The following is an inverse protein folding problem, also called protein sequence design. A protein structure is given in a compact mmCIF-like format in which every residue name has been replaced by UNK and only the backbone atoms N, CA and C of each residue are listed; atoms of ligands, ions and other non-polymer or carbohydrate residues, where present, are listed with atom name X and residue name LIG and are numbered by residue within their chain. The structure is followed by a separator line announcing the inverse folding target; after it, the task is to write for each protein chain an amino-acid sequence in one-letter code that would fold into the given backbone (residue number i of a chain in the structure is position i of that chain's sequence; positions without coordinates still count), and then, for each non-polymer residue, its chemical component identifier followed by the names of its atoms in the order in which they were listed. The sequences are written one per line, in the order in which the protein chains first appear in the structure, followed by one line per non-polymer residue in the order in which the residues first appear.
data_IF_617856900693
#
_entry.id   IF_617856900693
#
_cell.length_a   1.000
_cell.length_b   1.000
_cell.length_c   1.000
_cell.angle_alpha   90.00
_cell.angle_beta   90.00
_cell.angle_gamma   90.00
#
_symmetry.space_group_name_H-M   'P 1'
#
loop_
_entity.id
_entity.type
_entity.pdbx_description
1 polymer ?
#
# COMPACT_ATOMS: atom_id res chain seq x y z
N UNK A 1 34.97 -2.30 10.27
CA UNK A 1 33.14 -2.51 8.93
C UNK A 1 33.35 -3.72 8.20
N UNK A 2 33.01 -4.26 7.27
CA UNK A 2 32.94 -5.39 6.72
C UNK A 2 33.48 -4.61 5.54
N UNK A 3 34.66 -5.50 4.10
CA UNK A 3 34.77 -5.35 3.51
C UNK A 3 33.62 -4.42 2.25
N UNK A 4 32.35 -5.26 2.37
CA UNK A 4 31.43 -5.13 1.62
C UNK A 4 30.75 -4.04 1.28
N UNK A 5 30.81 -3.09 2.27
CA UNK A 5 29.94 -2.01 2.70
C UNK A 5 31.11 -0.83 2.37
N UNK A 6 32.23 -0.62 1.82
CA UNK A 6 32.91 0.40 1.76
C UNK A 6 32.57 0.99 0.43
N UNK A 7 31.15 0.76 -0.37
CA UNK A 7 30.63 1.61 -1.51
C UNK A 7 29.26 1.94 -1.00
N UNK A 8 29.07 1.65 0.03
CA UNK A 8 27.33 1.96 0.15
C UNK A 8 27.48 3.58 1.08
N UNK A 9 27.26 4.86 0.47
CA UNK A 9 27.13 5.89 1.22
C UNK A 9 25.61 5.91 1.57
N UNK A 10 25.08 5.87 3.10
CA UNK A 10 23.79 5.84 3.86
C UNK A 10 23.70 7.35 3.56
N UNK A 11 22.38 8.07 2.98
CA UNK A 11 22.32 9.58 3.40
C UNK A 11 21.14 9.54 4.19
N UNK A 12 21.50 9.20 5.61
CA UNK A 12 20.61 9.75 6.88
C UNK A 12 19.19 10.69 7.10
N UNK A 13 19.76 12.08 6.40
CA UNK A 13 19.27 12.89 6.21
C UNK A 13 18.09 12.48 5.33
N UNK A 14 18.06 11.80 4.29
CA UNK A 14 16.66 11.58 2.89
C UNK A 14 16.13 10.15 3.98
N UNK A 15 16.80 9.43 4.53
CA UNK A 15 15.74 8.92 5.02
C UNK A 15 14.84 8.97 5.86
N UNK A 16 15.01 10.03 6.87
CA UNK A 16 14.80 10.64 8.26
C UNK A 16 13.26 11.25 7.19
N UNK A 17 13.32 11.61 6.43
CA UNK A 17 12.45 13.07 5.79
C UNK A 17 11.84 11.77 5.07
N UNK A 18 11.73 11.01 4.87
CA UNK A 18 11.10 9.86 4.51
C UNK A 18 10.07 9.27 5.12
N UNK A 19 10.87 8.88 6.53
CA UNK A 19 10.36 8.06 7.50
C UNK A 19 9.58 9.35 8.51
N UNK A 20 9.50 10.71 8.68
CA UNK A 20 8.68 11.17 8.50
C UNK A 20 7.66 11.55 7.87
N UNK A 21 7.81 11.78 6.08
CA UNK A 21 6.52 11.78 5.58
C UNK A 21 5.73 10.41 5.35
N UNK A 22 5.94 9.46 5.75
CA UNK A 22 5.12 8.21 6.30
C UNK A 22 4.86 8.27 7.50
N UNK A 23 5.17 8.87 8.23
CA UNK A 23 4.51 9.63 9.74
C UNK A 23 3.19 10.25 9.77
N UNK A 24 3.63 10.99 8.94
CA UNK A 24 2.75 12.06 8.53
C UNK A 24 1.46 11.81 7.66
N UNK A 25 1.57 10.62 6.64
CA UNK A 25 0.38 9.76 5.89
C UNK A 25 -0.06 8.85 7.10
N UNK A 26 0.24 8.71 8.32
CA UNK A 26 -0.32 7.77 9.41
C UNK A 26 -0.75 8.63 9.85
N UNK A 27 -0.90 9.70 10.43
CA UNK A 27 -1.52 11.32 10.99
C UNK A 27 -2.95 11.70 9.93
N UNK A 28 -3.19 11.66 8.91
CA UNK A 28 -3.93 12.39 8.12
C UNK A 28 -4.64 10.91 7.96
N UNK A 29 -4.34 10.23 7.68
CA UNK A 29 -5.25 8.81 7.91
C UNK A 29 -5.78 7.91 9.08
N UNK A 30 -5.41 8.54 10.20
CA UNK A 30 -5.68 8.30 11.70
C UNK A 30 -7.37 7.78 11.91
N UNK A 31 -8.03 8.69 11.36
CA UNK A 31 -9.44 8.86 11.53
C UNK A 31 -9.75 8.00 10.15
N UNK A 32 -8.95 8.15 9.36
CA UNK A 32 -9.93 7.10 7.61
C UNK A 32 -9.91 5.68 7.81
N UNK A 33 -9.58 4.54 8.93
CA UNK A 33 -9.18 4.01 9.47
C UNK A 33 -8.69 2.90 8.50
N UNK A 34 -7.19 3.69 8.00
CA UNK A 34 -6.13 2.91 7.91
C UNK A 34 -5.61 1.73 8.80
N UNK A 35 -5.31 2.36 10.10
CA UNK A 35 -5.01 1.21 10.68
C UNK A 35 -5.85 -0.12 10.75
N UNK A 36 -6.91 0.51 11.38
CA UNK A 36 -8.11 -1.12 11.58
C UNK A 36 -8.07 -1.96 9.84
N UNK A 37 -8.51 -1.04 8.29
CA UNK A 37 -7.64 -1.81 7.68
C UNK A 37 -6.78 -3.00 7.46
N UNK A 38 -5.48 -2.16 8.26
CA UNK A 38 -4.27 -2.80 8.00
C UNK A 38 -4.50 -4.21 9.53
N UNK A 39 -5.52 -3.96 10.32
CA UNK A 39 -5.14 -5.05 11.38
C UNK A 39 -6.19 -6.11 10.93
N UNK A 40 -7.42 -5.50 10.48
CA UNK A 40 -8.45 -6.64 10.14
C UNK A 40 -8.39 -8.03 9.10
N UNK A 41 -7.30 -6.97 7.62
CA UNK A 41 -6.87 -7.83 6.77
C UNK A 41 -5.60 -9.00 7.03
N UNK A 42 -5.28 -9.42 8.53
CA UNK A 42 -4.45 -10.31 9.03
C UNK A 42 -3.16 -10.06 8.46
N UNK A 43 -2.71 -8.86 7.85
CA UNK A 43 -1.24 -9.12 7.28
C UNK A 43 -0.33 -8.28 8.25
N UNK A 44 -0.86 -7.48 8.80
CA UNK A 44 -0.03 -6.81 9.73
C UNK A 44 -0.47 -7.12 11.68
N UNK A 45 0.13 -7.25 12.53
CA UNK A 45 -0.35 -7.21 14.18
C UNK A 45 -0.70 -5.80 14.44
N UNK A 46 -1.81 -5.44 15.31
CA UNK A 46 -1.83 -4.12 15.70
C UNK A 46 -0.78 -3.24 16.03
N UNK A 47 0.08 -3.88 17.39
CA UNK A 47 1.11 -3.21 17.69
C UNK A 47 1.92 -2.63 16.64
N UNK A 48 2.64 -3.28 15.53
CA UNK A 48 3.21 -3.44 14.53
C UNK A 48 2.75 -2.58 13.34
N UNK A 49 1.55 -2.15 13.52
CA UNK A 49 1.10 -1.16 12.30
C UNK A 49 0.97 0.00 13.01
N UNK A 50 0.95 0.14 14.08
CA UNK A 50 1.12 1.40 15.04
C UNK A 50 2.70 1.91 14.93
N UNK A 51 3.99 1.04 14.76
CA UNK A 51 5.12 1.24 15.03
C UNK A 51 5.28 1.85 13.36
N UNK A 52 4.40 1.58 12.52
CA UNK A 52 4.99 1.77 11.26
C UNK A 52 4.21 3.05 11.04
N UNK A 53 2.86 3.33 11.06
CA UNK A 53 2.53 4.47 11.26
C UNK A 53 3.06 5.74 11.61
N UNK A 54 3.82 5.16 12.74
CA UNK A 54 4.58 6.66 13.36
C UNK A 54 6.19 6.49 12.94
N UNK A 55 6.18 5.34 11.15
CA UNK A 55 7.42 5.95 10.51
C UNK A 55 8.71 5.14 11.45
N UNK A 56 8.41 4.48 12.51
CA UNK A 56 9.94 3.73 13.14
C UNK A 56 9.91 2.52 12.46
N UNK A 57 9.30 2.41 11.42
CA UNK A 57 9.62 0.59 11.05
C UNK A 57 9.39 0.81 9.58
N UNK A 58 10.76 1.75 8.55
CA UNK A 58 10.44 2.04 7.39
C UNK A 58 10.12 1.02 6.48
N UNK A 59 10.79 0.20 6.49
CA UNK A 59 10.39 -1.30 5.37
C UNK A 59 9.81 -1.87 5.85
N UNK A 60 8.96 -2.16 6.59
CA UNK A 60 7.69 -2.35 6.69
C UNK A 60 6.57 -1.41 6.45
N UNK A 61 6.80 0.05 6.80
CA UNK A 61 5.93 0.56 6.22
C UNK A 61 5.31 0.79 5.20
N UNK A 62 6.64 1.28 4.07
CA UNK A 62 6.68 1.36 3.02
C UNK A 62 5.40 -0.21 2.13
N UNK A 63 6.31 -1.57 2.45
CA UNK A 63 5.41 -2.36 1.90
C UNK A 63 4.30 -2.76 2.21
N UNK A 64 3.49 -1.82 3.62
CA UNK A 64 2.40 -2.00 4.26
C UNK A 64 1.60 -1.12 3.65
N UNK A 65 2.16 0.01 3.18
CA UNK A 65 1.90 1.18 2.37
C UNK A 65 1.01 1.02 0.75
N UNK A 66 2.23 0.09 -0.02
CA UNK A 66 1.84 -0.25 -1.50
C UNK A 66 0.97 -1.25 -1.40
N UNK A 67 0.82 -2.41 -0.32
CA UNK A 67 -0.47 -3.56 -0.47
C UNK A 67 -1.61 -2.71 -0.21
N UNK A 68 -1.50 -1.11 0.54
CA UNK A 68 -3.05 -0.68 0.95
C UNK A 68 -3.34 -0.03 -0.31
N UNK A 69 -2.43 0.71 -1.49
CA UNK A 69 -2.52 0.85 -2.33
C UNK A 69 -2.60 0.14 -3.48
N UNK A 70 -2.37 -1.01 -3.89
CA UNK A 70 -2.83 -1.88 -4.56
C UNK A 70 -4.32 -2.42 -4.90
N UNK A 71 -4.44 -2.67 -3.08
CA UNK A 71 -5.73 -2.98 -2.88
C UNK A 71 -7.10 -2.02 -3.10
N UNK A 72 -6.39 -1.04 -2.77
CA UNK A 72 -7.07 0.12 -3.33
C UNK A 72 -7.48 0.83 -4.82
N UNK A 73 -6.38 1.06 -5.36
CA UNK A 73 -6.39 0.96 -6.45
C UNK A 73 -7.49 0.00 -7.23
N UNK A 74 -7.18 -1.47 -7.25
CA UNK A 74 -8.09 -2.79 -7.85
C UNK A 74 -9.46 -2.28 -7.33
N UNK A 75 -9.91 -2.03 -5.79
CA UNK A 75 -11.30 -1.25 -6.07
C UNK A 75 -11.71 -0.49 -7.02
N UNK A 76 -11.16 0.84 -6.83
CA UNK A 76 -11.04 2.00 -7.28
C UNK A 76 -11.43 1.54 -8.82
N UNK A 77 -10.55 0.87 -9.57
CA UNK A 77 -11.01 0.56 -11.22
C UNK A 77 -11.81 -0.18 -10.90
N UNK A 78 -12.28 -1.19 -10.45
CA UNK A 78 -13.62 -2.42 -10.67
C UNK A 78 -14.40 -1.78 -10.27
N UNK A 79 -14.95 -0.68 -9.66
CA UNK A 79 -15.75 0.69 -9.72
C UNK A 79 -16.20 1.14 -10.09
N UNK A 80 -14.73 2.13 -11.10
CA UNK A 80 -15.00 2.68 -12.11
C UNK A 80 -15.52 1.73 -13.68
N UNK A 81 -15.10 0.95 -13.47
CA UNK A 81 -15.26 0.09 -14.72
C UNK A 81 -16.84 -0.56 -14.85
N UNK A 82 -17.48 -0.83 -13.66
CA UNK A 82 -18.72 -0.89 -13.70
C UNK A 82 -19.27 0.49 -13.75
N UNK A 83 -19.35 1.29 -13.26
CA UNK A 83 -19.46 2.93 -13.49
C UNK A 83 -19.64 3.46 -15.13
N UNK A 84 -18.42 2.96 -16.08
CA UNK A 84 -18.58 2.81 -17.05
C UNK A 84 -19.34 1.92 -18.15
N UNK A 85 -19.43 0.60 -17.76
CA UNK A 85 -20.32 -0.21 -17.98
C UNK A 85 -22.00 -0.13 -18.16
N UNK A 86 -22.51 0.69 -17.40
CA UNK A 86 -23.71 1.60 -16.78
C UNK A 86 -23.77 2.78 -17.26
N UNK A 87 -22.75 3.55 -17.74
CA UNK A 87 -23.15 4.77 -18.61
C UNK A 87 -22.70 5.11 -20.26
N UNK A 88 -21.59 4.05 -20.64
CA UNK A 88 -20.81 3.90 -21.88
C UNK A 88 -21.07 2.84 -22.36
N UNK A 89 -21.60 1.55 -22.00
CA UNK A 89 -21.80 0.34 -22.68
C UNK A 89 -20.68 -0.04 -23.19
N UNK A 90 -20.28 -1.76 -23.24
CA UNK A 90 -19.87 -2.72 -22.85
C UNK A 90 -18.41 -2.68 -24.02
N UNK A 91 -18.36 -1.57 -25.16
CA UNK A 91 -17.35 -1.50 -26.34
C UNK A 91 -15.99 -1.07 -25.88
N UNK A 92 -16.33 0.12 -24.31
CA UNK A 92 -15.03 0.84 -24.31
C UNK A 92 -14.14 0.20 -22.87
N UNK A 93 -14.43 -1.10 -22.63
CA UNK A 93 -13.27 -1.83 -21.58
C UNK A 93 -12.74 -2.70 -21.93
N UNK A 94 -11.13 -2.80 -21.78
CA UNK A 94 -10.27 -3.61 -22.84
C UNK A 94 -10.35 -5.37 -21.99
N UNK A 95 -11.04 -5.77 -22.29
CA UNK A 95 -11.56 -7.59 -21.99
C UNK A 95 -9.75 -7.77 -20.95
N UNK A 96 -8.56 -8.01 -21.32
CA UNK A 96 -7.74 -8.07 -20.33
C UNK A 96 -7.65 -7.58 -18.63
N UNK A 97 -8.37 -7.05 -18.35
CA UNK A 97 -7.98 -6.19 -17.36
C UNK A 97 -9.11 -6.75 -15.94
N UNK A 98 -10.31 -7.77 -16.49
CA UNK A 98 -11.11 -8.14 -15.44
C UNK A 98 -10.71 -9.24 -14.43
N UNK A 99 -9.63 -10.14 -15.52
CA UNK A 99 -9.24 -11.21 -14.67
C UNK A 99 -8.35 -11.55 -13.38
N UNK A 100 -7.64 -10.16 -13.94
CA UNK A 100 -6.29 -9.91 -13.08
C UNK A 100 -6.02 -9.71 -11.29
N UNK A 101 -7.43 -8.36 -11.72
CA UNK A 101 -7.24 -7.84 -10.56
C UNK A 101 -7.70 -9.12 -9.28
N UNK A 102 -8.95 -9.48 -9.17
CA UNK A 102 -9.36 -10.39 -8.52
C UNK A 102 -8.08 -11.68 -8.05
N UNK A 103 -8.06 -12.66 -9.45
CA UNK A 103 -7.00 -13.28 -9.18
C UNK A 103 -5.71 -12.99 -8.45
N UNK A 104 -5.13 -11.42 -8.32
CA UNK A 104 -3.79 -11.10 -7.61
C UNK A 104 -4.19 -11.04 -6.18
N UNK A 105 -5.58 -10.68 -5.60
CA UNK A 105 -6.12 -10.64 -4.47
C UNK A 105 -5.82 -12.13 -3.61
N UNK A 106 -6.02 -12.83 -4.18
CA UNK A 106 -5.46 -14.44 -3.64
C UNK A 106 -4.30 -14.99 -4.16
N UNK A 107 -3.69 -14.28 -4.58
CA UNK A 107 -2.12 -14.97 -4.90
C UNK A 107 -1.23 -13.79 -3.38
N UNK A 108 -1.36 -12.35 -3.21
CA UNK A 108 -0.97 -11.56 -2.41
C UNK A 108 -0.97 -11.75 -1.08
N UNK A 109 -1.90 -12.60 -0.51
CA UNK A 109 -2.53 -13.64 0.56
C UNK A 109 -2.02 -14.74 0.99
N UNK A 110 -0.86 -15.16 0.43
CA UNK A 110 -0.27 -16.36 0.51
C UNK A 110 1.21 -16.34 1.00
#
# INVERSE_FOLDING_TARGET
MPEVFQSHILRLGGFHTLSCFIACIGKLWAYGGLRDLMVDSGVYAGCTVDQMLLGKQFNRSVRGLTLIYEALRSLWFASFFRWCEENYGIGAIPKGCMGDAVQMSSKVFR
#
